data_IF_624403726136
#
_entry.id   IF_624403726136
#
_cell.length_a   1.000
_cell.length_b   1.000
_cell.length_c   1.000
_cell.angle_alpha   90.00
_cell.angle_beta   90.00
_cell.angle_gamma   90.00
#
_symmetry.space_group_name_H-M   'P 1'
#
loop_
_entity.id
_entity.type
_entity.pdbx_description
1 polymer ?
#
# COMPACT_ATOMS: atom_id res chain seq x y z
N UNK A 1 -2.64 24.52 20.64
CA UNK A 1 -3.27 24.19 19.83
C UNK A 1 -4.35 23.86 19.78
N UNK A 2 -4.76 24.34 18.38
CA UNK A 2 -6.51 24.60 18.08
C UNK A 2 -6.97 23.26 17.82
N UNK A 3 -7.96 22.44 17.88
CA UNK A 3 -8.63 21.74 17.19
C UNK A 3 -8.91 22.21 15.86
N UNK A 4 -8.91 22.95 15.40
CA UNK A 4 -8.72 23.76 13.85
C UNK A 4 -7.87 23.20 13.21
N UNK A 5 -6.19 23.38 13.74
CA UNK A 5 -5.14 23.41 12.76
C UNK A 5 -5.26 21.95 13.09
N UNK A 6 -5.40 20.74 14.06
CA UNK A 6 -5.23 19.71 14.03
C UNK A 6 -6.30 19.13 12.48
N UNK A 7 -7.40 19.41 12.01
CA UNK A 7 -7.93 19.33 11.22
C UNK A 7 -7.67 19.59 9.56
N UNK A 8 -7.16 20.85 9.90
CA UNK A 8 -6.79 20.79 8.42
C UNK A 8 -5.14 20.45 8.24
N UNK A 9 -4.33 19.67 9.16
CA UNK A 9 -3.16 19.05 8.76
C UNK A 9 -3.97 17.92 8.40
N UNK A 10 -4.47 17.13 8.75
CA UNK A 10 -5.62 15.97 8.26
C UNK A 10 -6.09 16.23 7.03
N UNK A 11 -6.31 17.18 6.72
CA UNK A 11 -7.00 17.56 5.49
C UNK A 11 -6.03 17.38 4.30
N UNK A 12 -4.63 17.99 4.87
CA UNK A 12 -4.06 17.90 4.16
C UNK A 12 -2.73 17.00 3.91
N UNK A 13 -2.86 16.04 4.77
CA UNK A 13 -2.56 14.54 4.62
C UNK A 13 -3.41 13.70 3.98
N UNK A 14 -4.82 13.78 3.95
CA UNK A 14 -5.94 13.14 3.11
C UNK A 14 -5.71 13.52 1.68
N UNK A 15 -5.60 14.97 1.21
CA UNK A 15 -5.39 15.20 -0.07
C UNK A 15 -4.31 14.28 -0.60
N UNK A 16 -3.13 14.56 -0.11
CA UNK A 16 -1.94 13.63 -0.61
C UNK A 16 -2.53 12.25 -0.49
N UNK A 17 -3.25 12.08 0.03
CA UNK A 17 -3.32 10.16 0.30
C UNK A 17 -4.51 10.03 -1.30
N UNK A 18 -5.68 10.79 -1.27
CA UNK A 18 -6.54 10.65 -2.80
C UNK A 18 -5.20 10.68 -4.09
N UNK A 19 -4.70 12.04 -3.46
CA UNK A 19 -3.75 12.52 -5.02
C UNK A 19 -2.90 11.23 -5.38
N UNK A 20 -2.34 10.72 -4.73
CA UNK A 20 -1.77 9.04 -4.40
C UNK A 20 -2.19 8.13 -4.86
N UNK A 21 -3.15 7.56 -4.03
CA UNK A 21 -4.43 7.11 -4.54
C UNK A 21 -4.75 6.77 -6.22
N UNK A 22 -5.36 7.81 -6.68
CA UNK A 22 -5.99 8.66 -7.99
C UNK A 22 -4.90 8.23 -9.02
N UNK A 23 -3.34 8.74 -8.89
CA UNK A 23 -2.39 8.25 -9.73
C UNK A 23 -1.90 7.09 -9.74
N UNK A 24 -1.88 6.38 -8.69
CA UNK A 24 -1.88 4.62 -9.10
C UNK A 24 -2.94 4.25 -9.82
N UNK A 25 -4.15 4.46 -9.68
CA UNK A 25 -4.98 3.89 -9.80
C UNK A 25 -5.08 4.35 -11.76
N UNK A 26 -5.16 5.48 -11.77
CA UNK A 26 -4.76 5.78 -13.67
C UNK A 26 -3.62 5.32 -14.20
N UNK A 27 -2.80 5.21 -13.46
CA UNK A 27 -1.10 4.96 -14.13
C UNK A 27 -1.07 3.85 -14.59
N UNK A 28 -1.98 2.72 -13.58
CA UNK A 28 -1.75 1.34 -13.57
C UNK A 28 -3.08 0.73 -14.45
N UNK A 29 -3.93 1.36 -14.42
CA UNK A 29 -5.65 1.59 -14.59
C UNK A 29 -6.19 0.11 -13.80
N UNK A 30 -6.35 0.19 -12.49
CA UNK A 30 -6.29 -0.59 -11.32
C UNK A 30 -7.68 0.32 -10.76
N UNK A 31 -8.29 -0.65 -10.09
CA UNK A 31 -9.37 -0.02 -9.23
C UNK A 31 -8.96 0.24 -8.01
N UNK A 32 -9.89 1.13 -6.93
CA UNK A 32 -9.45 1.90 -5.23
C UNK A 32 -8.96 0.37 -4.43
N UNK A 33 -9.66 -0.52 -4.87
CA UNK A 33 -9.77 -1.44 -3.75
C UNK A 33 -8.02 -2.18 -4.24
N UNK A 34 -8.12 -2.38 -5.40
CA UNK A 34 -6.65 -2.93 -5.73
C UNK A 34 -5.29 -1.94 -5.24
N UNK A 35 -5.72 -0.77 -5.30
CA UNK A 35 -4.71 0.19 -4.63
C UNK A 35 -3.99 -0.34 -3.44
N UNK A 36 -5.59 -0.21 -2.72
CA UNK A 36 -5.78 -0.30 -1.23
C UNK A 36 -4.54 -1.90 -0.77
N UNK A 37 -5.20 -2.69 -1.80
CA UNK A 37 -4.62 -4.15 -1.81
C UNK A 37 -3.04 -4.07 -1.80
N UNK A 38 -2.71 -3.24 -2.71
CA UNK A 38 -1.14 -3.12 -3.27
C UNK A 38 -0.12 -2.76 -1.63
N UNK A 39 -1.15 -1.77 -1.06
CA UNK A 39 -0.52 -0.99 0.15
C UNK A 39 -0.62 -1.78 0.91
N UNK A 40 -1.58 -3.01 1.40
CA UNK A 40 -1.95 -3.53 2.13
C UNK A 40 -0.69 -5.21 2.40
N UNK A 41 -0.44 -5.24 1.09
CA UNK A 41 0.27 -5.84 1.00
C UNK A 41 1.77 -5.92 1.32
N UNK A 42 2.34 -4.66 0.40
CA UNK A 42 3.46 -3.94 1.30
C UNK A 42 3.62 -3.94 2.90
N UNK A 43 2.74 -3.59 3.32
CA UNK A 43 2.50 -3.08 4.72
C UNK A 43 2.98 -4.55 5.23
N UNK A 44 2.00 -6.12 4.79
CA UNK A 44 3.03 -7.24 5.33
C UNK A 44 3.99 -7.40 5.23
N UNK A 45 4.33 -7.43 3.44
CA UNK A 45 5.83 -7.79 3.37
C UNK A 45 6.84 -7.08 4.16
N UNK A 46 7.20 -5.81 4.44
CA UNK A 46 7.73 -5.11 5.10
C UNK A 46 7.47 -4.75 6.46
N UNK A 47 7.03 -5.50 7.09
CA UNK A 47 6.64 -5.54 8.91
C UNK A 47 7.86 -6.27 9.75
N UNK A 48 9.06 -6.02 9.14
CA UNK A 48 10.20 -6.94 9.80
C UNK A 48 10.64 -6.24 10.99
N UNK A 49 11.78 -6.82 11.98
CA UNK A 49 12.21 -6.33 12.47
C UNK A 49 13.06 -5.05 12.20
N UNK A 50 13.65 -4.13 12.95
CA UNK A 50 14.06 -2.70 12.58
C UNK A 50 14.84 -3.20 12.23
N UNK A 51 15.61 -2.15 10.97
CA UNK A 51 17.11 -3.00 10.68
C UNK A 51 17.56 -4.00 9.57
N UNK A 52 16.73 -4.73 9.14
CA UNK A 52 16.95 -5.82 8.08
C UNK A 52 15.81 -5.30 7.59
N UNK A 53 16.27 -4.85 6.28
CA UNK A 53 15.85 -4.48 4.81
C UNK A 53 15.68 -5.37 4.05
N UNK A 54 16.92 -6.66 4.50
CA UNK A 54 16.65 -7.78 3.09
C UNK A 54 16.18 -8.49 3.11
N UNK A 55 14.80 -8.80 4.51
CA UNK A 55 14.29 -9.57 3.98
C UNK A 55 12.46 -8.90 3.65
N UNK A 56 11.76 -9.68 2.71
CA UNK A 56 10.48 -9.48 2.76
C UNK A 56 9.80 -10.78 2.53
N UNK A 57 8.72 -10.54 3.69
CA UNK A 57 7.96 -11.66 3.88
C UNK A 57 6.98 -11.62 2.81
N UNK A 58 6.76 -12.49 2.26
CA UNK A 58 5.63 -12.88 1.31
C UNK A 58 4.27 -13.08 2.10
N UNK A 59 2.95 -12.27 1.48
CA UNK A 59 1.89 -12.41 2.81
C UNK A 59 0.95 -13.23 1.64
N UNK A 60 0.16 -14.25 2.31
CA UNK A 60 -0.83 -15.61 1.85
C UNK A 60 -2.22 -14.82 1.50
N UNK A 61 -2.89 -15.33 0.93
CA UNK A 61 -4.34 -14.86 0.79
C UNK A 61 -4.87 -14.73 2.30
N UNK A 62 -4.61 -15.68 3.24
CA UNK A 62 -5.38 -15.83 4.05
C UNK A 62 -5.10 -14.75 5.56
N UNK A 63 -3.40 -14.49 5.60
CA UNK A 63 -2.94 -13.22 6.12
C UNK A 63 -3.89 -11.91 5.66
N UNK A 64 -3.47 -11.87 4.35
CA UNK A 64 -4.09 -10.59 4.05
C UNK A 64 -5.74 -10.39 4.06
N UNK A 65 -6.17 -11.55 4.01
CA UNK A 65 -8.11 -11.50 4.41
C UNK A 65 -8.11 -10.81 5.41
N UNK A 66 -7.50 -11.40 6.20
CA UNK A 66 -7.73 -11.20 7.98
C UNK A 66 -7.35 -9.72 8.27
N UNK A 67 -6.29 -9.04 8.08
CA UNK A 67 -5.47 -8.02 8.00
C UNK A 67 -7.06 -6.83 7.19
N UNK A 68 -7.25 -7.04 6.04
CA UNK A 68 -7.85 -5.85 5.46
C UNK A 68 -9.47 -6.70 5.36
N UNK A 69 -9.92 -7.65 5.98
CA UNK A 69 -11.25 -7.85 6.22
C UNK A 69 -12.47 -7.92 5.03
N UNK A 70 -11.54 -8.44 4.04
CA UNK A 70 -12.18 -8.95 2.49
C UNK A 70 -12.25 -10.57 2.47
N UNK A 71 -13.14 -11.20 1.29
CA UNK A 71 -13.42 -12.09 1.44
C UNK A 71 -12.39 -12.65 0.55
N UNK A 72 -11.68 -14.03 0.50
CA UNK A 72 -10.67 -14.61 0.65
C UNK A 72 -10.57 -14.50 -1.22
N UNK A 73 -12.03 -14.82 -1.81
CA UNK A 73 -11.86 -15.13 -3.68
C UNK A 73 -11.97 -13.73 -3.92
N UNK A 74 -12.66 -12.75 -3.38
CA UNK A 74 -12.31 -11.39 -3.93
C UNK A 74 -10.99 -10.76 -4.05
N UNK A 75 -10.54 -11.14 -3.10
CA UNK A 75 -9.13 -10.81 -2.94
C UNK A 75 -8.10 -11.75 -3.85
N UNK A 76 -7.87 -12.97 -3.80
CA UNK A 76 -7.26 -13.66 -4.57
C UNK A 76 -7.59 -12.84 -6.02
N UNK A 77 -9.15 -12.86 -6.76
CA UNK A 77 -9.05 -11.89 -8.38
C UNK A 77 -8.15 -11.08 -8.28
N UNK A 78 -8.85 -10.33 -7.49
CA UNK A 78 -7.90 -9.03 -7.46
C UNK A 78 -6.49 -8.83 -7.50
N UNK A 79 -5.66 -9.71 -6.62
CA UNK A 79 -4.23 -9.61 -6.89
C UNK A 79 -3.82 -10.31 -7.88
N UNK A 80 -4.77 -11.10 -8.27
CA UNK A 80 -4.37 -12.24 -9.63
C UNK A 80 -4.24 -10.72 -10.75
N UNK A 81 -5.24 -9.55 -10.73
CA UNK A 81 -5.12 -8.57 -11.44
C UNK A 81 -3.77 -7.78 -11.43
N UNK A 82 -3.67 -7.67 -10.11
CA UNK A 82 -2.19 -7.04 -9.66
C UNK A 82 -1.16 -7.79 -10.32
N UNK A 83 -1.02 -8.94 -10.37
CA UNK A 83 0.20 -9.35 -10.87
C UNK A 83 0.14 -9.02 -12.25
N UNK A 84 -1.13 -9.39 -13.31
CA UNK A 84 -1.16 -9.29 -14.61
C UNK A 84 -0.45 -7.57 -14.73
N UNK A 85 -0.94 -6.95 -13.82
CA UNK A 85 -0.31 -5.30 -14.05
C UNK A 85 1.54 -5.26 -13.56
N UNK A 86 2.13 -6.24 -13.30
CA UNK A 86 3.15 -6.25 -12.67
C UNK A 86 3.63 -5.41 -11.22
N UNK A 87 2.48 -5.53 -10.28
CA UNK A 87 2.09 -4.56 -9.48
C UNK A 87 3.08 -5.49 -8.39
N UNK A 88 2.34 -6.94 -7.97
CA UNK A 88 2.95 -8.02 -7.54
C UNK A 88 3.23 -9.06 -8.31
N UNK A 89 3.79 -9.68 -7.31
CA UNK A 89 4.65 -11.22 -7.47
C UNK A 89 4.12 -12.40 -6.88
N UNK A 90 3.26 -13.34 -7.59
CA UNK A 90 3.31 -14.60 -6.80
C UNK A 90 4.22 -15.42 -6.05
N UNK A 91 4.69 -16.05 -5.23
CA UNK A 91 5.78 -16.55 -4.88
C UNK A 91 5.13 -18.03 -4.04
N UNK A 92 5.89 -19.02 -4.07
CA UNK A 92 5.44 -20.46 -3.15
C UNK A 92 4.93 -20.24 -2.00
N UNK A 93 5.57 -18.96 -1.14
CA UNK A 93 5.07 -18.48 0.06
C UNK A 93 3.91 -17.65 0.17
N UNK A 94 3.61 -16.92 -1.04
CA UNK A 94 2.40 -15.90 -0.78
C UNK A 94 2.98 -15.05 -1.40
N UNK A 95 2.31 -13.66 -1.48
CA UNK A 95 2.86 -12.51 -2.36
C UNK A 95 3.83 -11.23 -1.86
N UNK A 96 4.30 -10.85 -3.00
CA UNK A 96 5.00 -9.92 -2.42
C UNK A 96 4.60 -8.78 -3.80
N UNK A 97 5.25 -7.19 -3.17
CA UNK A 97 5.37 -6.22 -4.13
C UNK A 97 6.32 -6.53 -4.76
N UNK A 98 5.74 -6.52 -6.00
CA UNK A 98 7.11 -6.20 -7.25
C UNK A 98 7.75 -5.18 -7.87
N UNK A 99 6.21 -4.13 -7.66
CA UNK A 99 6.84 -2.52 -8.05
C UNK A 99 7.46 -1.49 -6.99
N UNK A 100 8.60 -1.69 -6.97
CA UNK A 100 8.75 -0.92 -5.44
C UNK A 100 8.43 0.67 -5.47
N UNK A 101 8.77 0.71 -6.83
CA UNK A 101 8.68 1.95 -7.13
C UNK A 101 7.77 2.55 -6.63
N UNK A 102 6.48 2.42 -6.94
CA UNK A 102 5.17 3.09 -6.50
C UNK A 102 4.66 2.22 -5.08
N UNK A 103 4.95 1.69 -4.59
CA UNK A 103 5.06 1.28 -3.52
C UNK A 103 5.51 2.35 -2.61
N UNK A 104 7.06 3.17 -2.73
CA UNK A 104 7.65 3.93 -2.06
C UNK A 104 7.06 5.24 -2.05
N UNK A 105 5.82 5.22 -3.12
CA UNK A 105 5.37 6.74 -3.22
C UNK A 105 4.43 6.99 -1.75
N UNK A 106 4.24 5.93 -1.40
CA UNK A 106 3.28 6.25 0.22
C UNK A 106 4.62 6.97 0.81
N UNK A 107 6.20 7.33 1.12
CA UNK A 107 6.51 7.83 1.48
C UNK A 107 6.41 9.17 1.06
N UNK A 108 6.00 9.86 0.02
CA UNK A 108 5.65 11.23 -0.08
C UNK A 108 4.54 11.97 0.90
N UNK A 109 3.81 10.91 1.29
CA UNK A 109 2.62 11.41 2.24
C UNK A 109 3.22 11.23 3.85
N UNK A 110 4.19 10.21 4.25
CA UNK A 110 4.38 10.04 5.42
C UNK A 110 5.58 10.88 5.47
N UNK A 111 6.21 11.40 4.31
CA UNK A 111 7.76 12.48 4.88
C UNK A 111 6.95 13.58 6.11
N UNK A 112 7.53 14.09 6.75
CA UNK A 112 6.94 15.49 7.52
C UNK A 112 7.43 16.63 6.59
N UNK A 113 6.74 17.48 6.14
CA UNK A 113 6.76 18.48 5.61
C UNK A 113 8.00 19.27 6.39
N UNK A 114 8.12 18.97 7.37
CA UNK A 114 8.84 19.86 7.95
C UNK A 114 10.03 19.87 8.21
N UNK A 115 10.44 18.93 7.54
CA UNK A 115 11.69 19.13 6.82
C UNK A 115 12.10 20.08 6.99
N UNK A 116 11.80 20.83 6.71
CA UNK A 116 12.05 22.21 6.10
C UNK A 116 12.57 22.94 6.91
N UNK A 117 12.33 22.37 7.35
CA UNK A 117 12.98 23.20 7.95
C UNK A 117 14.01 23.54 7.58
#
# INVERSE_FOLDING_TARGET
MSERNELAGLARYASKMFKLMGSLRARHGIDFDEVLIFFALGRLNFDQAPGNLMFVKPANIVSLSDFMEIPRETLRRKLLRLEEKDLVQRTSYGFVVKDLASWKRLSEIAQPAEVDA
#
